data_IF_022398292231
#
_entry.id   IF_022398292231
#
_cell.length_a   1.000
_cell.length_b   1.000
_cell.length_c   1.000
_cell.angle_alpha   90.00
_cell.angle_beta   90.00
_cell.angle_gamma   90.00
#
_symmetry.space_group_name_H-M   'P 1'
#
loop_
_entity.id
_entity.type
_entity.pdbx_description
1 polymer ?
#
# COMPACT_ATOMS: atom_id res chain seq x y z
N UNK A 1 -40.40 -22.89 -29.23
CA UNK A 1 -39.24 -23.05 -29.20
C UNK A 1 -38.18 -22.13 -29.61
N UNK A 2 -37.99 -21.58 -30.25
CA UNK A 2 -36.31 -20.54 -30.31
C UNK A 2 -36.90 -19.72 -29.77
N UNK A 3 -37.59 -18.81 -29.42
CA UNK A 3 -37.84 -17.94 -28.20
C UNK A 3 -37.19 -17.93 -26.90
N UNK A 4 -37.17 -19.24 -26.69
CA UNK A 4 -36.67 -19.75 -25.23
C UNK A 4 -35.09 -20.17 -25.29
N UNK A 5 -34.77 -20.66 -26.12
CA UNK A 5 -32.77 -20.59 -27.08
C UNK A 5 -32.47 -19.12 -26.66
N UNK A 6 -32.96 -18.00 -27.75
CA UNK A 6 -32.83 -16.75 -27.61
C UNK A 6 -32.35 -15.77 -25.98
N UNK A 7 -33.80 -16.23 -25.03
CA UNK A 7 -33.60 -15.98 -23.51
C UNK A 7 -32.71 -16.40 -22.68
N UNK A 8 -32.09 -17.92 -23.39
CA UNK A 8 -31.23 -18.12 -22.50
C UNK A 8 -29.60 -18.31 -23.05
N UNK A 9 -29.31 -17.97 -24.26
CA UNK A 9 -28.19 -17.08 -24.52
C UNK A 9 -28.24 -16.29 -24.17
N UNK A 10 -29.17 -14.96 -23.99
CA UNK A 10 -29.29 -13.44 -23.66
C UNK A 10 -28.61 -13.90 -21.73
N UNK A 11 -29.12 -14.62 -21.27
CA UNK A 11 -29.16 -14.81 -20.03
C UNK A 11 -27.55 -15.28 -19.48
N UNK A 12 -27.02 -15.80 -20.33
CA UNK A 12 -25.76 -16.51 -20.61
C UNK A 12 -24.44 -15.80 -20.95
N UNK A 13 -24.95 -14.67 -21.97
CA UNK A 13 -24.46 -13.80 -22.03
C UNK A 13 -24.22 -12.40 -20.82
N UNK A 14 -25.42 -12.44 -20.34
CA UNK A 14 -25.40 -11.30 -19.00
C UNK A 14 -24.69 -11.70 -17.99
N UNK A 15 -24.59 -12.91 -17.24
CA UNK A 15 -23.85 -14.00 -16.40
C UNK A 15 -22.26 -13.77 -16.57
N UNK A 16 -21.18 -14.13 -17.92
CA UNK A 16 -20.14 -13.74 -18.71
C UNK A 16 -19.89 -12.44 -18.59
N UNK A 17 -20.76 -11.23 -17.72
CA UNK A 17 -20.29 -9.89 -17.78
C UNK A 17 -19.87 -9.57 -16.44
N UNK A 18 -20.11 -10.39 -15.64
CA UNK A 18 -19.63 -10.14 -14.06
C UNK A 18 -18.05 -10.44 -13.68
N UNK A 19 -17.48 -10.96 -14.74
CA UNK A 19 -15.82 -10.89 -14.50
C UNK A 19 -14.67 -9.70 -15.04
N UNK A 20 -15.03 -8.83 -14.27
CA UNK A 20 -14.09 -7.51 -14.18
C UNK A 20 -13.05 -8.25 -13.75
N UNK A 21 -11.77 -7.88 -14.48
CA UNK A 21 -10.97 -8.31 -13.35
C UNK A 21 -10.26 -7.41 -12.55
N UNK A 22 -10.33 -7.85 -11.17
CA UNK A 22 -9.59 -7.20 -9.88
C UNK A 22 -8.23 -6.79 -10.40
N UNK A 23 -8.42 -5.44 -11.39
CA UNK A 23 -6.99 -4.96 -11.95
C UNK A 23 -6.76 -4.17 -10.53
N UNK A 24 -5.93 -4.37 -9.91
CA UNK A 24 -5.04 -3.36 -8.40
C UNK A 24 -4.98 -2.23 -8.89
N UNK A 25 -5.71 -1.55 -8.10
CA UNK A 25 -5.99 0.06 -8.43
C UNK A 25 -4.22 0.35 -7.91
N UNK A 26 -3.34 1.11 -8.81
CA UNK A 26 -1.59 1.67 -8.29
C UNK A 26 -1.69 2.85 -9.08
N UNK A 27 -1.49 4.20 -7.80
CA UNK A 27 -1.46 4.89 -8.21
C UNK A 27 -0.20 5.78 -7.69
N UNK A 28 0.41 6.57 -8.16
CA UNK A 28 1.78 7.39 -7.91
C UNK A 28 1.25 9.08 -7.79
N UNK A 29 1.03 9.22 -6.40
CA UNK A 29 0.47 11.00 -6.45
C UNK A 29 1.89 11.60 -5.94
N UNK A 30 1.77 12.90 -6.79
CA UNK A 30 2.80 14.02 -6.37
C UNK A 30 2.28 15.22 -5.90
N UNK A 31 2.52 15.57 -4.59
CA UNK A 31 2.13 17.21 -4.09
C UNK A 31 3.15 17.77 -3.61
N UNK A 32 2.97 19.05 -3.81
CA UNK A 32 3.99 20.02 -3.40
C UNK A 32 3.01 21.18 -2.69
N UNK A 33 3.56 21.48 -1.65
CA UNK A 33 3.11 22.99 -0.77
C UNK A 33 4.24 24.09 -0.44
N UNK A 34 3.71 25.58 -0.80
CA UNK A 34 4.45 26.39 -0.78
C UNK A 34 5.26 26.30 0.71
N UNK A 35 6.38 26.86 0.49
CA UNK A 35 7.16 27.04 1.92
C UNK A 35 7.45 28.67 2.25
N UNK A 36 7.19 28.95 3.25
CA UNK A 36 7.19 30.47 3.85
C UNK A 36 8.65 30.93 4.05
N UNK A 37 9.42 29.81 4.78
CA UNK A 37 10.47 30.10 5.21
C UNK A 37 11.38 28.87 6.00
N UNK A 38 12.32 28.70 6.02
CA UNK A 38 13.24 27.34 6.22
C UNK A 38 12.90 27.22 8.19
N UNK A 39 12.14 27.82 8.62
CA UNK A 39 12.06 26.79 9.33
C UNK A 39 11.46 25.57 9.78
N UNK A 40 11.65 24.97 10.79
CA UNK A 40 11.27 23.33 11.06
C UNK A 40 9.89 23.68 11.45
N UNK A 41 9.30 24.85 11.70
CA UNK A 41 7.97 24.90 11.87
C UNK A 41 6.52 24.74 10.67
N UNK A 42 7.76 25.33 9.50
CA UNK A 42 7.39 26.00 8.53
C UNK A 42 7.50 25.12 7.59
N UNK A 43 8.47 24.23 7.38
CA UNK A 43 8.65 22.91 6.93
C UNK A 43 7.82 22.17 7.22
N UNK A 44 7.27 21.85 8.54
CA UNK A 44 6.73 20.80 8.82
C UNK A 44 5.45 21.30 8.50
N UNK A 45 4.90 22.52 8.38
CA UNK A 45 3.23 22.86 8.17
C UNK A 45 3.31 22.48 6.71
N UNK A 46 4.34 23.11 5.74
CA UNK A 46 4.06 22.47 4.49
C UNK A 46 4.14 21.17 4.15
N UNK A 47 4.98 20.33 4.52
CA UNK A 47 4.74 18.71 4.51
C UNK A 47 3.56 18.47 4.63
N UNK A 48 3.00 18.93 5.81
CA UNK A 48 1.87 18.72 6.43
C UNK A 48 0.34 18.61 5.47
N UNK A 49 0.54 19.73 5.05
CA UNK A 49 -0.09 20.26 3.74
C UNK A 49 0.07 19.52 2.52
N UNK A 50 0.94 19.07 2.08
CA UNK A 50 1.11 18.12 0.49
C UNK A 50 0.62 16.97 0.97
N UNK A 51 1.15 16.22 2.44
CA UNK A 51 0.62 15.07 2.61
C UNK A 51 -1.17 15.06 2.56
N UNK A 52 -1.59 15.83 3.27
CA UNK A 52 -3.26 15.74 3.21
C UNK A 52 -3.95 16.12 2.08
N UNK A 53 -3.22 16.81 1.35
CA UNK A 53 -3.60 17.01 -0.40
C UNK A 53 -3.64 15.70 -0.97
N UNK A 54 -2.22 15.04 -1.19
CA UNK A 54 -2.32 13.75 -1.27
C UNK A 54 -3.09 12.45 -1.11
N UNK A 55 -3.33 12.34 0.38
CA UNK A 55 -4.07 11.46 0.45
C UNK A 55 -5.75 11.95 0.32
N UNK A 56 -5.98 13.18 0.28
CA UNK A 56 -7.54 13.40 -0.17
C UNK A 56 -7.54 12.77 -2.00
N UNK A 57 -6.46 13.09 -2.31
CA UNK A 57 -6.15 12.29 -3.90
C UNK A 57 -6.44 11.24 -3.58
N UNK A 58 -6.05 10.26 -2.99
CA UNK A 58 -5.69 9.41 -2.97
C UNK A 58 -7.40 8.54 -2.90
N UNK A 59 -8.22 9.19 -1.76
CA UNK A 59 -8.86 8.86 -1.02
C UNK A 59 -10.48 8.60 -2.25
N UNK A 60 -10.49 10.14 -2.67
CA UNK A 60 -11.02 10.05 -4.20
C UNK A 60 -10.85 9.80 -5.15
N UNK A 61 -9.71 8.62 -5.54
CA UNK A 61 -9.52 8.11 -6.71
C UNK A 61 -9.87 6.27 -6.18
N UNK A 62 -10.37 6.14 -5.01
CA UNK A 62 -11.26 4.93 -4.02
C UNK A 62 -9.51 4.07 -3.77
N UNK A 63 -8.39 4.74 -3.42
CA UNK A 63 -7.04 4.31 -3.26
C UNK A 63 -6.85 4.43 -1.98
N UNK A 64 -7.57 3.84 -0.60
CA UNK A 64 -8.06 4.14 0.89
C UNK A 64 -5.96 3.75 1.28
N UNK A 65 -5.29 3.23 1.42
CA UNK A 65 -4.10 2.97 1.63
C UNK A 65 -2.50 3.67 0.74
N UNK A 66 -2.42 4.26 2.10
CA UNK A 66 -1.27 5.39 1.38
C UNK A 66 0.12 4.72 1.55
N UNK A 67 1.57 4.53 1.02
CA UNK A 67 2.99 4.79 1.54
C UNK A 67 3.54 5.87 0.76
N UNK A 68 4.04 6.88 2.28
CA UNK A 68 5.15 7.62 1.82
C UNK A 68 6.52 7.01 1.20
N UNK A 69 6.82 7.63 -0.23
CA UNK A 69 7.76 7.04 -1.07
C UNK A 69 8.98 8.09 -0.98
N UNK A 70 8.60 9.37 -1.02
CA UNK A 70 10.10 10.53 -1.23
C UNK A 70 9.02 11.77 -0.36
N UNK A 71 9.84 12.09 0.49
CA UNK A 71 9.46 13.89 1.02
C UNK A 71 11.07 14.61 0.84
N UNK A 72 11.13 15.48 -0.20
CA UNK A 72 11.92 16.60 -0.27
C UNK A 72 11.82 17.80 0.00
N UNK A 73 12.63 18.79 0.26
CA UNK A 73 12.68 20.13 0.71
C UNK A 73 13.19 20.82 -0.58
N UNK A 74 12.71 21.90 -1.28
CA UNK A 74 13.47 22.26 -2.59
C UNK A 74 13.48 23.71 -1.75
N UNK A 75 14.07 24.74 -2.92
CA UNK A 75 13.85 26.45 -2.24
C UNK A 75 12.98 26.80 -1.98
N UNK A 76 11.41 26.45 -2.63
CA UNK A 76 10.04 27.33 -2.19
C UNK A 76 9.45 26.32 -1.34
N UNK A 77 9.40 25.25 -1.69
CA UNK A 77 8.45 24.05 -1.44
C UNK A 77 8.96 23.01 -0.59
N UNK A 78 8.09 22.58 -0.29
CA UNK A 78 7.82 21.11 0.00
C UNK A 78 7.01 20.34 -1.14
N UNK A 79 7.77 19.51 -1.70
CA UNK A 79 7.46 18.39 -2.83
C UNK A 79 7.47 16.75 -1.85
N UNK A 80 6.39 16.28 -2.29
CA UNK A 80 6.16 14.57 -1.58
C UNK A 80 5.51 13.54 -3.10
N UNK A 81 6.12 12.37 -2.51
CA UNK A 81 5.66 11.49 -3.44
C UNK A 81 4.78 10.48 -2.73
N UNK A 82 3.69 9.70 -2.88
CA UNK A 82 3.01 9.05 -2.03
C UNK A 82 2.59 7.79 -3.31
N UNK A 83 2.47 6.31 -3.04
CA UNK A 83 1.92 5.39 -3.48
C UNK A 83 0.49 5.10 -3.11
N UNK A 84 -0.09 4.83 -3.52
CA UNK A 84 -1.91 5.12 -3.06
C UNK A 84 -2.02 3.59 -3.85
N UNK A 85 -2.85 2.71 -2.89
CA UNK A 85 -3.67 1.16 -3.38
C UNK A 85 -4.54 1.11 -2.78
N UNK A 86 -5.42 0.23 -3.58
CA UNK A 86 -6.98 -0.45 -3.28
C UNK A 86 -6.79 -1.91 -2.61
N UNK A 87 -5.44 -2.39 -2.97
CA UNK A 87 -4.91 -4.02 -2.32
C UNK A 87 -4.87 -4.10 -0.33
N UNK A 88 -5.01 -4.96 -0.43
CA UNK A 88 -4.60 -5.41 1.48
C UNK A 88 -3.36 -5.56 1.51
N UNK A 89 -2.77 -5.35 2.93
CA UNK A 89 -1.06 -5.75 2.92
C UNK A 89 -1.07 -7.33 2.81
N UNK A 90 -0.23 -7.31 2.06
CA UNK A 90 -0.03 -8.62 1.77
C UNK A 90 0.79 -8.86 3.37
N UNK A 91 0.22 -9.98 3.75
CA UNK A 91 0.57 -10.04 5.37
C UNK A 91 2.29 -9.93 5.65
N UNK A 92 2.74 -9.09 5.89
CA UNK A 92 4.31 -9.12 6.07
C UNK A 92 4.83 -10.52 6.33
N UNK A 93 5.43 -11.07 5.58
CA UNK A 93 6.24 -12.46 6.21
C UNK A 93 7.24 -11.84 7.15
N UNK A 94 7.37 -12.30 8.41
CA UNK A 94 8.04 -11.73 9.08
C UNK A 94 9.66 -12.14 8.85
N UNK A 95 10.36 -10.68 8.21
CA UNK A 95 12.01 -11.00 8.29
C UNK A 95 12.20 -11.45 9.41
N UNK A 96 12.72 -12.35 9.53
CA UNK A 96 13.31 -13.53 10.33
C UNK A 96 14.59 -12.24 11.53
N UNK A 97 14.29 -11.81 12.35
CA UNK A 97 14.84 -11.35 13.32
C UNK A 97 16.37 -12.08 12.82
N UNK A 98 17.19 -11.19 12.90
CA UNK A 98 18.88 -11.61 13.33
C UNK A 98 19.56 -11.63 14.43
N UNK A 99 18.46 -12.12 15.54
CA UNK A 99 18.91 -11.52 16.73
C UNK A 99 18.30 -13.08 17.31
N UNK A 100 17.28 -14.13 16.65
CA UNK A 100 17.70 -15.62 17.06
C UNK A 100 19.23 -16.03 16.91
N UNK A 101 20.12 -15.78 17.48
CA UNK A 101 21.16 -17.26 18.10
C UNK A 101 20.11 -18.29 17.93
N UNK A 102 20.77 -19.40 17.70
CA UNK A 102 20.12 -20.53 17.17
C UNK A 102 20.66 -20.94 18.83
N UNK A 103 19.52 -21.13 19.69
CA UNK A 103 19.78 -21.72 21.17
C UNK A 103 20.86 -23.10 20.68
N UNK A 104 21.96 -22.99 21.32
CA UNK A 104 22.81 -24.61 21.50
C UNK A 104 21.81 -24.90 22.46
N UNK A 105 21.46 -26.01 22.09
CA UNK A 105 21.25 -27.69 22.63
C UNK A 105 21.94 -28.15 23.38
N UNK A 106 22.45 -27.32 24.59
CA UNK A 106 23.42 -28.10 25.73
C UNK A 106 22.06 -29.00 26.23
N UNK A 107 21.98 -29.83 25.48
CA UNK A 107 21.67 -31.22 26.54
C UNK A 107 21.98 -32.24 26.44
N UNK A 108 23.61 -32.77 27.16
CA UNK A 108 24.40 -34.36 27.27
C UNK A 108 23.15 -35.11 27.15
N UNK A 109 23.52 -36.02 26.46
CA UNK A 109 22.44 -37.56 27.24
C UNK A 109 23.75 -37.60 28.38
N UNK A 110 23.58 -37.96 29.80
CA UNK A 110 24.53 -38.53 30.59
C UNK A 110 24.78 -40.01 30.27
N UNK A 111 26.45 -39.72 30.02
CA UNK A 111 26.95 -41.49 30.43
C UNK A 111 26.83 -41.53 31.96
N UNK A 112 26.52 -43.06 32.33
CA UNK A 112 26.03 -43.69 33.10
C UNK A 112 26.88 -44.49 33.38
N UNK A 113 28.19 -44.20 33.72
CA UNK A 113 29.34 -45.37 34.50
C UNK A 113 29.30 -45.65 35.62
N UNK A 114 28.58 -46.92 36.08
CA UNK A 114 28.46 -47.66 37.09
C UNK A 114 28.20 -48.62 37.08
#
# INVERSE_FOLDING_TARGET
MMRRLGRLALLLLLMLSVASPALAGVATIETTAPLSDYSEQSITMAFKTAVETAVRGAVAMGLPRVQLRQAVVLEDMVAIQIRATDMEPDAETPEPDPDETPGDGAGEPGRLDL
#
